data_IF_349931030104
#
_entry.id   IF_349931030104
#
_cell.length_a   1.000
_cell.length_b   1.000
_cell.length_c   1.000
_cell.angle_alpha   90.00
_cell.angle_beta   90.00
_cell.angle_gamma   90.00
#
_symmetry.space_group_name_H-M   'P 1'
#
loop_
_entity.id
_entity.type
_entity.pdbx_description
1 polymer ?
#
# COMPACT_ATOMS: atom_id res chain seq x y z
N UNK A 1 7.99 -21.53 10.64
CA UNK A 1 8.01 -20.36 10.51
C UNK A 1 6.29 -19.60 10.08
N UNK A 2 6.32 -18.87 10.85
CA UNK A 2 4.58 -18.03 10.73
C UNK A 2 4.55 -18.01 9.28
N UNK A 3 3.06 -18.04 8.78
CA UNK A 3 2.51 -17.32 7.47
C UNK A 3 2.31 -16.13 7.46
N UNK A 4 2.98 -15.07 7.02
CA UNK A 4 2.80 -14.14 7.47
C UNK A 4 2.15 -13.53 6.12
N UNK A 5 2.11 -14.22 5.09
CA UNK A 5 0.39 -13.65 4.47
C UNK A 5 -0.56 -15.26 3.92
N UNK A 6 -1.38 -15.19 4.43
CA UNK A 6 -2.20 -16.33 3.83
C UNK A 6 -2.76 -16.15 2.94
N UNK A 7 -3.20 -17.32 1.91
CA UNK A 7 -3.57 -17.18 0.37
C UNK A 7 -4.74 -18.53 0.46
N UNK A 8 -5.81 -17.80 -0.56
CA UNK A 8 -7.00 -19.10 -0.47
C UNK A 8 -7.53 -19.03 -2.16
N UNK A 9 -7.32 -19.76 -2.58
CA UNK A 9 -7.90 -19.46 -4.35
C UNK A 9 -9.05 -20.48 -4.62
N UNK A 10 -10.38 -20.13 -4.73
CA UNK A 10 -11.31 -20.23 -4.87
C UNK A 10 -12.57 -19.65 -6.26
N UNK A 11 -12.60 -20.21 -6.97
CA UNK A 11 -13.79 -19.72 -8.47
C UNK A 11 -13.21 -18.57 -9.14
N UNK A 12 -11.54 -18.61 -9.23
CA UNK A 12 -10.53 -17.84 -10.13
C UNK A 12 -10.29 -16.67 -9.16
N UNK A 13 -10.41 -16.66 -7.74
CA UNK A 13 -10.38 -15.38 -6.74
C UNK A 13 -9.23 -15.56 -6.23
N UNK A 14 -7.98 -15.35 -6.40
CA UNK A 14 -7.36 -15.50 -4.95
C UNK A 14 -7.21 -14.48 -3.97
N UNK A 15 -7.80 -14.54 -3.00
CA UNK A 15 -7.50 -13.59 -1.61
C UNK A 15 -6.22 -13.96 -0.90
N UNK A 16 -5.42 -13.01 -0.50
CA UNK A 16 -4.19 -12.85 0.06
C UNK A 16 -4.83 -11.88 1.59
N UNK A 17 -4.10 -12.40 2.68
CA UNK A 17 -4.53 -11.85 4.01
C UNK A 17 -3.30 -11.44 4.52
N UNK A 18 -2.73 -10.44 5.01
CA UNK A 18 -1.25 -10.18 5.82
C UNK A 18 -2.02 -10.53 7.16
N UNK A 19 -1.19 -10.77 7.71
CA UNK A 19 -1.19 -11.55 8.56
C UNK A 19 -0.03 -11.29 9.71
N UNK A 20 -0.19 -10.72 10.36
CA UNK A 20 0.58 -10.29 11.43
C UNK A 20 -0.41 -9.00 12.09
N UNK A 21 -1.59 -9.88 12.92
CA UNK A 21 -2.48 -9.12 13.63
C UNK A 21 -2.07 -8.04 14.87
N UNK A 22 -1.11 -9.14 15.23
CA UNK A 22 -0.27 -8.83 16.67
C UNK A 22 0.56 -7.65 16.44
N UNK A 23 0.95 -7.15 15.46
CA UNK A 23 1.80 -6.16 15.03
C UNK A 23 1.12 -4.92 14.09
N UNK A 24 -0.72 -5.37 13.82
CA UNK A 24 -1.28 -4.59 12.79
C UNK A 24 -0.98 -4.60 11.61
N UNK A 25 -0.19 -6.02 10.80
CA UNK A 25 0.30 -6.01 9.98
C UNK A 25 1.03 -5.41 9.57
N UNK A 26 1.97 -4.69 10.02
CA UNK A 26 3.34 -3.70 10.01
C UNK A 26 4.18 -5.02 9.17
N UNK A 27 4.66 -4.32 8.43
CA UNK A 27 5.67 -5.10 7.16
C UNK A 27 7.19 -5.37 7.59
N UNK A 28 7.42 -6.38 7.97
CA UNK A 28 8.74 -6.97 7.88
C UNK A 28 9.59 -7.63 6.52
N UNK A 29 10.74 -7.69 6.59
CA UNK A 29 11.36 -8.29 5.54
C UNK A 29 10.81 -9.86 4.72
N UNK A 30 10.44 -10.42 5.75
CA UNK A 30 9.54 -11.86 5.30
C UNK A 30 8.11 -11.27 4.66
N UNK A 31 7.39 -10.42 5.49
CA UNK A 31 6.13 -9.79 4.85
C UNK A 31 6.39 -9.50 2.95
N UNK A 32 7.36 -8.43 3.17
CA UNK A 32 7.01 -7.79 1.83
C UNK A 32 7.93 -8.67 1.03
N UNK A 33 8.34 -9.53 1.06
CA UNK A 33 8.85 -10.82 0.36
C UNK A 33 7.50 -11.79 -0.10
N UNK A 34 7.49 -12.20 0.78
CA UNK A 34 5.90 -13.23 0.91
C UNK A 34 4.72 -12.67 -0.16
N UNK A 35 4.59 -11.41 0.05
CA UNK A 35 3.61 -10.84 -0.82
C UNK A 35 3.94 -10.58 -2.01
N UNK A 36 5.24 -10.19 -2.45
CA UNK A 36 5.75 -9.89 -3.70
C UNK A 36 5.37 -11.37 -4.63
N UNK A 37 6.18 -12.32 -3.60
CA UNK A 37 5.71 -13.49 -4.25
C UNK A 37 4.94 -14.32 -4.36
N UNK A 38 3.59 -13.82 -3.52
CA UNK A 38 2.37 -14.56 -4.00
C UNK A 38 1.46 -13.61 -5.38
N UNK A 39 2.17 -12.23 -5.34
CA UNK A 39 1.33 -11.50 -6.50
C UNK A 39 2.36 -12.09 -7.83
N UNK A 40 3.39 -12.19 -7.88
CA UNK A 40 4.32 -12.89 -9.19
C UNK A 40 3.71 -14.60 -9.14
N UNK A 41 3.37 -15.02 -8.45
CA UNK A 41 2.88 -16.29 -9.06
C UNK A 41 1.50 -16.28 -9.20
N UNK A 42 0.69 -15.32 -9.05
CA UNK A 42 -1.00 -15.34 -9.13
C UNK A 42 -0.56 -14.91 -11.05
N UNK A 43 0.12 -13.62 -11.06
CA UNK A 43 0.75 -13.37 -12.50
C UNK A 43 0.42 -14.49 -13.64
N UNK A 44 1.18 -15.58 -13.01
CA UNK A 44 1.92 -16.62 -14.15
C UNK A 44 0.70 -17.80 -13.92
N UNK A 45 -0.17 -17.73 -13.48
CA UNK A 45 -0.76 -19.03 -12.83
C UNK A 45 -2.53 -18.55 -13.62
N UNK A 46 -2.85 -19.22 -14.51
CA UNK A 46 -3.64 -18.92 -15.28
C UNK A 46 -5.33 -19.18 -14.34
N UNK A 47 -5.32 -19.95 -13.59
CA UNK A 47 -6.78 -20.29 -12.38
C UNK A 47 -6.86 -18.95 -11.48
N UNK A 48 -5.74 -17.79 -11.61
CA UNK A 48 -6.27 -16.91 -11.10
C UNK A 48 -6.73 -15.43 -11.77
N UNK A 49 -7.54 -15.27 -11.78
CA UNK A 49 -8.46 -14.34 -12.50
C UNK A 49 -8.36 -12.67 -12.12
N UNK A 50 -8.81 -13.23 -10.47
CA UNK A 50 -8.69 -11.70 -9.47
C UNK A 50 -7.68 -11.97 -8.32
N UNK A 51 -7.59 -10.93 -8.26
CA UNK A 51 -6.35 -10.67 -6.60
C UNK A 51 -7.60 -10.16 -5.43
N UNK A 52 -7.34 -10.64 -4.80
CA UNK A 52 -8.07 -9.67 -3.12
C UNK A 52 -6.94 -9.12 -1.89
N UNK A 53 -6.88 -7.86 -1.94
CA UNK A 53 -6.01 -8.13 -0.58
C UNK A 53 -6.86 -7.45 0.49
N UNK A 54 -6.27 -8.46 1.74
CA UNK A 54 -6.87 -7.52 3.00
C UNK A 54 -5.68 -7.68 3.99
N UNK A 55 -6.45 -7.11 5.15
CA UNK A 55 -5.59 -7.64 6.43
C UNK A 55 -5.86 -7.94 7.81
N UNK A 56 -6.09 -9.46 8.28
CA UNK A 56 -6.04 -10.13 9.44
C UNK A 56 -6.55 -9.35 10.49
N UNK A 57 -7.47 -9.55 11.39
CA UNK A 57 -8.13 -8.63 12.31
C UNK A 57 -8.64 -7.38 12.29
N UNK A 58 -8.18 -6.61 12.62
CA UNK A 58 -8.75 -5.39 12.85
C UNK A 58 -8.28 -4.07 11.98
N UNK A 59 -6.90 -4.29 11.59
CA UNK A 59 -6.41 -3.41 10.63
C UNK A 59 -5.42 -4.12 9.24
N UNK A 60 -5.45 -2.93 8.18
CA UNK A 60 -5.46 -3.23 7.16
C UNK A 60 -3.15 -3.77 7.30
N UNK A 61 -2.54 -2.36 7.51
CA UNK A 61 -0.88 -2.48 7.56
C UNK A 61 -0.30 -1.34 8.47
N UNK A 62 0.16 -1.41 9.44
CA UNK A 62 0.99 -0.31 10.46
C UNK A 62 1.77 0.12 8.92
N UNK A 63 2.14 -0.33 7.90
CA UNK A 63 3.21 0.05 7.14
C UNK A 63 4.42 -0.74 7.50
N UNK A 64 5.98 -0.04 7.47
CA UNK A 64 7.02 -0.42 7.79
C UNK A 64 7.13 -1.01 9.17
N UNK A 65 7.46 -2.02 9.53
CA UNK A 65 8.04 -2.68 10.76
C UNK A 65 9.24 -2.46 11.34
N UNK A 66 9.22 -0.60 12.23
CA UNK A 66 10.62 -0.19 12.08
C UNK A 66 11.24 -1.00 13.59
N UNK A 67 11.08 -2.00 13.90
CA UNK A 67 11.98 -2.85 14.77
C UNK A 67 12.78 -3.56 13.73
N UNK A 68 12.32 -3.62 12.14
CA UNK A 68 12.79 -4.98 11.50
C UNK A 68 13.90 -3.64 10.84
N UNK A 69 13.54 -3.12 10.18
CA UNK A 69 15.38 -1.56 9.19
C UNK A 69 16.47 -1.99 9.88
N UNK A 70 16.60 -2.73 11.40
CA UNK A 70 18.30 -2.89 11.80
C UNK A 70 18.69 -3.80 10.78
N UNK A 71 17.52 -4.73 9.98
CA UNK A 71 18.19 -5.94 9.20
C UNK A 71 18.66 -5.86 7.78
N UNK A 72 19.81 -5.85 7.53
CA UNK A 72 20.39 -6.43 6.61
C UNK A 72 19.67 -6.59 4.96
N UNK A 73 19.21 -5.76 4.22
CA UNK A 73 18.56 -5.90 2.99
C UNK A 73 16.68 -5.68 3.05
N UNK A 74 16.56 -5.03 4.41
CA UNK A 74 15.04 -4.86 4.96
C UNK A 74 14.76 -3.48 4.03
N UNK A 75 15.20 -2.77 3.71
CA UNK A 75 14.78 -1.52 2.59
C UNK A 75 14.67 -1.79 1.21
N UNK A 76 15.98 -3.35 1.11
CA UNK A 76 15.41 -3.54 -0.80
C UNK A 76 14.33 -4.45 -0.37
N UNK A 77 13.61 -5.10 0.69
CA UNK A 77 12.68 -5.42 0.67
C UNK A 77 11.58 -5.32 -0.25
N UNK A 78 11.14 -3.86 0.02
CA UNK A 78 10.24 -3.17 -0.04
C UNK A 78 9.91 -2.74 -1.64
N UNK A 79 11.30 -2.32 -1.74
CA UNK A 79 10.93 -2.48 -3.46
C UNK A 79 10.89 -3.54 -4.48
N UNK A 80 10.60 -4.93 -4.04
CA UNK A 80 10.69 -6.12 -4.59
C UNK A 80 8.97 -6.20 -4.54
N UNK A 81 8.03 -5.39 -3.54
CA UNK A 81 6.81 -5.50 -3.14
C UNK A 81 6.27 -4.16 -4.47
N UNK A 82 6.87 -3.44 -4.22
CA UNK A 82 6.55 -2.60 -4.98
C UNK A 82 7.03 -2.34 -6.37
N UNK A 83 7.58 -3.38 -7.11
CA UNK A 83 7.78 -3.86 -8.20
C UNK A 83 7.02 -4.79 -8.53
N UNK A 84 6.31 -5.12 -7.85
CA UNK A 84 4.98 -7.02 -8.10
C UNK A 84 3.95 -6.41 -8.39
N UNK A 85 3.90 -5.32 -7.60
CA UNK A 85 2.56 -4.66 -7.47
C UNK A 85 1.98 -3.61 -8.66
N UNK A 86 3.47 -2.83 -9.13
CA UNK A 86 3.64 -2.10 -10.21
C UNK A 86 2.92 -3.06 -11.24
N UNK A 87 3.92 -4.26 -11.34
CA UNK A 87 3.63 -4.85 -12.69
C UNK A 87 2.70 -6.05 -12.70
N UNK A 88 1.73 -6.04 -11.76
CA UNK A 88 0.47 -7.10 -11.54
C UNK A 88 -0.52 -6.46 -12.34
N UNK A 89 -0.37 -7.35 -13.89
CA UNK A 89 -1.59 -7.27 -14.94
C UNK A 89 -2.75 -7.66 -15.02
N UNK A 90 -3.45 -8.27 -13.56
CA UNK A 90 -4.73 -9.01 -13.45
C UNK A 90 -5.58 -7.78 -12.83
N UNK A 91 -7.01 -8.10 -12.54
CA UNK A 91 -7.43 -7.17 -12.16
C UNK A 91 -7.44 -7.27 -10.23
N UNK A 92 -6.98 -6.36 -9.23
CA UNK A 92 -6.66 -5.93 -8.36
C UNK A 92 -7.66 -5.55 -7.31
N UNK A 93 -8.16 -6.08 -6.32
CA UNK A 93 -9.09 -5.75 -5.15
C UNK A 93 -8.41 -5.39 -4.14
N UNK A 94 -8.22 -4.20 -3.48
CA UNK A 94 -8.10 -3.81 -1.72
C UNK A 94 -9.39 -3.79 -0.85
N UNK A 95 -9.12 -4.50 -0.28
CA UNK A 95 -10.46 -4.41 0.99
C UNK A 95 -9.35 -3.72 2.84
N UNK A 96 -9.76 -2.71 2.77
CA UNK A 96 -8.88 -2.26 4.06
C UNK A 96 -9.67 -1.44 4.82
N UNK A 97 -9.51 -2.01 6.21
CA UNK A 97 -9.96 -1.24 7.07
C UNK A 97 -9.09 -1.31 8.39
N UNK A 98 -9.46 -0.15 9.57
CA UNK A 98 -8.47 0.18 10.55
C UNK A 98 -7.46 1.00 9.87
N UNK A 99 -5.97 0.77 10.48
CA UNK A 99 -5.11 1.44 10.08
C UNK A 99 -4.52 0.87 8.83
N UNK A 100 -4.19 2.00 7.81
CA UNK A 100 -3.37 1.76 6.55
C UNK A 100 -2.24 2.73 6.45
N UNK A 101 -0.91 2.50 6.98
CA UNK A 101 -0.07 3.94 7.22
C UNK A 101 0.95 3.44 6.35
N UNK A 102 1.73 4.44 5.87
CA UNK A 102 3.16 4.46 5.18
C UNK A 102 3.20 3.38 3.35
N UNK A 103 3.83 2.45 3.38
CA UNK A 103 3.35 1.18 2.61
C UNK A 103 2.33 0.68 2.89
N UNK A 104 1.89 0.29 3.65
CA UNK A 104 0.51 -0.04 3.98
C UNK A 104 -0.73 0.74 3.35
N UNK A 105 -0.50 1.98 3.26
CA UNK A 105 -1.15 2.90 2.62
C UNK A 105 -1.22 2.98 1.27
N UNK A 106 0.15 3.29 0.95
CA UNK A 106 0.88 3.36 -0.51
C UNK A 106 0.45 2.11 -1.64
N UNK A 107 0.94 0.89 -1.09
CA UNK A 107 0.54 -0.14 -2.08
C UNK A 107 -1.28 -0.39 -2.42
N UNK A 108 -1.99 0.32 -1.30
CA UNK A 108 -3.36 0.42 -2.05
C UNK A 108 -3.99 1.75 -3.09
N UNK A 109 -2.52 2.59 -3.62
CA UNK A 109 -3.04 3.69 -4.52
C UNK A 109 -2.81 2.36 -5.72
N UNK A 110 -2.35 1.44 -5.74
CA UNK A 110 -2.25 0.67 -7.28
C UNK A 110 -2.93 -0.76 -7.06
N UNK A 111 -4.58 -0.76 -6.34
CA UNK A 111 -5.14 -1.46 -6.59
C UNK A 111 -6.57 -0.90 -7.57
N UNK A 112 -7.16 -1.66 -8.49
CA UNK A 112 -7.81 -0.97 -9.37
C UNK A 112 -9.23 -0.68 -8.74
N UNK A 113 -9.54 -1.39 -7.72
CA UNK A 113 -10.22 -0.90 -7.06
C UNK A 113 -10.13 -1.04 -5.47
N UNK A 114 -10.56 -0.03 -4.72
CA UNK A 114 -10.48 0.27 -3.21
C UNK A 114 -11.47 0.26 -2.93
N UNK A 115 -11.94 -0.61 -1.66
CA UNK A 115 -13.14 -0.66 -0.80
C UNK A 115 -12.47 -0.79 0.70
N UNK A 116 -13.37 0.13 1.21
CA UNK A 116 -12.85 0.54 3.01
C UNK A 116 -14.28 0.36 3.83
N UNK A 117 -12.81 0.14 4.93
CA UNK A 117 -14.68 -0.40 6.36
C UNK A 117 -14.26 0.96 6.90
N UNK A 118 -15.62 1.41 7.64
CA UNK A 118 -15.94 2.20 8.44
C UNK A 118 -14.86 2.80 9.18
N UNK A 119 -13.76 1.87 9.68
CA UNK A 119 -13.19 2.16 10.95
C UNK A 119 -11.62 2.60 10.13
N UNK A 120 -11.49 2.93 8.98
CA UNK A 120 -10.12 2.97 8.06
C UNK A 120 -9.67 4.67 8.95
N UNK A 121 -8.15 4.35 8.60
CA UNK A 121 -8.06 5.04 9.18
C UNK A 121 -6.11 5.38 8.29
N UNK A 122 -6.08 5.86 7.30
CA UNK A 122 -5.07 5.71 6.47
C UNK A 122 -4.10 6.68 6.67
N UNK A 123 -2.87 7.30 6.64
CA UNK A 123 -1.75 8.12 6.66
C UNK A 123 -0.99 7.68 5.84
N UNK A 124 -0.28 8.66 5.50
CA UNK A 124 1.38 8.51 4.51
C UNK A 124 2.27 9.61 5.07
N UNK A 125 2.79 9.06 6.27
CA UNK A 125 3.70 10.08 7.49
C UNK A 125 5.12 10.49 6.68
N UNK A 126 5.18 10.24 5.47
CA UNK A 126 6.72 10.42 5.22
C UNK A 126 7.42 11.98 5.69
N UNK A 127 7.05 12.87 5.66
CA UNK A 127 7.30 14.38 6.22
C UNK A 127 7.41 14.19 7.78
N UNK A 128 6.77 13.31 8.56
CA UNK A 128 6.99 13.23 9.81
C UNK A 128 7.95 12.47 10.36
N UNK A 129 8.28 11.60 9.36
CA UNK A 129 9.46 10.70 9.51
C UNK A 129 10.73 10.70 8.87
N UNK A 130 10.48 12.03 8.57
CA UNK A 130 12.06 13.08 7.48
C UNK A 130 12.49 11.72 6.05
N UNK A 131 11.43 11.68 5.34
CA UNK A 131 10.92 10.41 4.47
C UNK A 131 10.48 10.97 3.03
N UNK A 132 10.89 10.84 1.93
CA UNK A 132 10.03 10.34 0.92
C UNK A 132 8.82 9.75 0.85
N UNK A 133 7.90 10.05 -0.40
CA UNK A 133 6.89 9.49 -0.71
C UNK A 133 7.83 7.97 -1.31
N UNK A 134 7.01 7.02 -1.30
CA UNK A 134 7.68 5.41 -1.40
C UNK A 134 6.28 5.08 -2.85
N UNK A 135 6.62 3.69 -3.26
CA UNK A 135 5.58 3.28 -4.03
C UNK A 135 4.94 3.72 -5.65
N UNK A 136 5.79 5.13 -5.87
CA UNK A 136 5.09 5.80 -7.15
C UNK A 136 3.88 7.01 -6.21
N UNK A 137 4.01 6.66 -4.87
CA UNK A 137 2.57 7.82 -4.44
C UNK A 137 2.48 8.85 -4.54
N UNK A 138 3.98 9.88 -4.93
CA UNK A 138 3.67 10.81 -5.08
C UNK A 138 3.08 11.36 -6.70
N UNK A 139 3.24 10.71 -7.29
CA UNK A 139 2.36 10.45 -8.98
C UNK A 139 1.06 9.57 -8.63
N UNK A 140 0.84 8.27 -8.25
CA UNK A 140 -0.63 7.74 -8.08
C UNK A 140 -1.70 8.80 -7.19
N UNK A 141 -1.22 9.40 -6.03
CA UNK A 141 -2.46 10.19 -5.43
C UNK A 141 -2.92 11.17 -6.06
N UNK A 142 -1.66 12.02 -6.81
CA UNK A 142 -2.00 12.77 -7.65
C UNK A 142 -3.06 12.84 -8.91
N UNK A 143 -2.77 11.13 -9.59
CA UNK A 143 -3.74 10.84 -10.45
C UNK A 143 -5.79 10.59 -9.55
N UNK A 144 -5.17 10.35 -8.11
CA UNK A 144 -6.32 9.92 -7.76
C UNK A 144 -7.03 10.96 -7.41
N UNK A 145 -6.13 11.67 -6.34
CA UNK A 145 -6.85 12.94 -5.70
C UNK A 145 -6.92 14.62 -6.06
N UNK A 146 -6.09 14.44 -7.32
CA UNK A 146 -5.91 15.74 -7.65
C UNK A 146 -4.90 16.27 -7.00
N UNK A 147 -3.77 17.11 -7.64
CA UNK A 147 -2.36 18.02 -7.45
C UNK A 147 -2.60 18.37 -6.12
N UNK A 148 -3.86 19.27 -5.64
CA UNK A 148 -3.85 20.09 -4.89
C UNK A 148 -3.68 19.22 -3.22
N UNK A 149 -5.35 18.49 -3.70
CA UNK A 149 -5.24 17.41 -2.22
C UNK A 149 -4.21 16.47 -1.75
N UNK A 150 -3.40 15.93 -3.34
CA UNK A 150 -2.13 15.05 -2.92
C UNK A 150 -1.43 16.03 -2.21
N UNK A 151 -0.75 17.23 -2.53
CA UNK A 151 0.24 17.81 -1.75
C UNK A 151 -0.45 18.25 -0.38
N UNK A 152 -1.26 18.91 0.10
CA UNK A 152 -1.69 19.09 1.20
C UNK A 152 -2.00 17.58 2.01
N UNK A 153 -2.12 16.48 1.60
CA UNK A 153 -2.10 15.28 2.25
C UNK A 153 -0.76 14.42 2.64
N UNK A 154 0.12 14.73 1.33
CA UNK A 154 1.29 14.92 1.98
C UNK A 154 2.25 15.30 2.65
N UNK A 155 1.79 17.07 2.44
CA UNK A 155 2.90 17.78 3.32
C UNK A 155 2.27 17.88 4.82
N UNK A 156 0.90 17.57 5.28
CA UNK A 156 0.37 17.71 6.66
C UNK A 156 0.35 16.57 7.34
N UNK A 157 0.76 15.32 6.54
CA UNK A 157 0.92 14.27 7.63
C UNK A 157 -0.52 13.61 7.92
N UNK A 158 -1.38 14.22 7.63
CA UNK A 158 -2.84 14.13 8.20
C UNK A 158 -3.62 12.56 8.19
N UNK A 159 -4.39 12.67 9.20
CA UNK A 159 -5.36 11.24 8.83
C UNK A 159 -6.41 11.36 8.05
N UNK A 160 -6.73 10.39 7.50
CA UNK A 160 -7.82 10.43 6.32
C UNK A 160 -8.42 8.95 7.17
N UNK A 161 -9.85 9.45 7.21
CA UNK A 161 -10.73 8.56 7.53
C UNK A 161 -11.68 7.76 6.41
N UNK A 162 -12.40 6.73 6.90
CA UNK A 162 -13.47 6.34 5.42
C UNK A 162 -14.17 7.41 4.50
N UNK A 163 -14.24 8.49 5.15
CA UNK A 163 -15.31 9.48 4.83
C UNK A 163 -14.39 10.55 3.69
N UNK A 164 -13.27 10.99 4.07
CA UNK A 164 -12.45 11.79 3.29
C UNK A 164 -11.75 10.71 2.24
N UNK A 165 -11.74 9.87 2.72
CA UNK A 165 -11.03 8.76 1.29
C UNK A 165 -11.81 8.33 0.13
N UNK A 166 -13.59 8.52 0.73
CA UNK A 166 -14.44 8.89 -0.64
C UNK A 166 -14.54 10.09 -1.02
N UNK A 167 -14.32 10.86 -0.35
CA UNK A 167 -14.58 12.47 -0.90
C UNK A 167 -13.24 12.85 -1.67
N UNK A 168 -12.15 12.20 -1.54
CA UNK A 168 -10.82 12.57 -2.55
C UNK A 168 -10.70 11.44 -3.51
N UNK A 169 -11.61 10.62 -3.60
CA UNK A 169 -11.48 9.55 -4.69
C UNK A 169 -10.64 8.79 -4.34
N UNK A 170 -9.91 8.53 -3.21
CA UNK A 170 -8.59 7.32 -2.95
C UNK A 170 -9.58 6.07 -2.47
N UNK A 171 -10.66 6.27 -2.37
CA UNK A 171 -11.68 5.07 -2.02
C UNK A 171 -13.05 4.73 -2.96
N UNK A 172 -13.24 3.87 -3.33
CA UNK A 172 -14.12 3.93 -4.30
C UNK A 172 -15.75 3.67 -3.39
N UNK A 173 -16.02 2.77 -2.99
CA UNK A 173 -16.91 2.21 -1.48
C UNK A 173 -16.70 2.00 -0.16
N UNK A 174 -17.49 2.75 0.84
CA UNK A 174 -16.97 2.34 2.02
C UNK A 174 -18.20 1.68 2.16
N UNK A 175 -18.13 0.48 3.32
CA UNK A 175 -19.34 -0.22 3.91
C UNK A 175 -19.07 -0.59 5.93
N UNK A 176 -19.54 -1.42 6.31
CA UNK A 176 -19.13 -1.37 7.62
C UNK A 176 -18.29 -2.51 7.37
N UNK A 177 -17.18 -2.29 8.62
CA UNK A 177 -16.58 -3.54 8.98
C UNK A 177 -16.79 -4.70 8.11
N UNK A 178 -17.47 -5.37 9.10
CA UNK A 178 -18.26 -7.23 9.27
C UNK A 178 -18.06 -6.82 7.43
N UNK A 179 -19.41 -6.19 6.88
CA UNK A 179 -19.58 -6.50 5.42
C UNK A 179 -18.46 -6.11 4.40
N UNK A 180 -17.70 -5.49 4.71
CA UNK A 180 -16.35 -5.12 3.99
C UNK A 180 -15.45 -5.98 2.93
N UNK A 181 -15.27 -7.35 3.16
CA UNK A 181 -14.36 -8.38 2.91
C UNK A 181 -15.54 -9.22 1.84
N UNK A 182 -17.16 -9.18 2.25
CA UNK A 182 -17.89 -9.86 1.73
C UNK A 182 -18.50 -8.87 0.79
N UNK A 183 -18.43 -8.02 0.61
CA UNK A 183 -18.72 -6.87 -0.57
C UNK A 183 -17.43 -7.18 -1.81
N UNK A 184 -16.06 -6.52 -1.16
CA UNK A 184 -15.02 -7.00 -2.15
C UNK A 184 -14.77 -8.65 -2.62
N UNK A 185 -15.24 -9.56 -2.58
CA UNK A 185 -15.09 -10.65 -2.65
C UNK A 185 -16.09 -10.91 -3.43
N UNK A 186 -17.35 -10.39 -3.44
CA UNK A 186 -18.71 -10.60 -4.44
C UNK A 186 -18.50 -10.07 -5.69
N UNK A 187 -17.55 -8.53 -5.45
CA UNK A 187 -17.01 -7.68 -6.64
C UNK A 187 -16.08 -8.53 -7.68
N UNK A 188 -15.32 -9.34 -6.99
CA UNK A 188 -14.12 -10.38 -7.56
C UNK A 188 -14.69 -11.16 -8.15
N UNK A 189 -16.48 -12.03 -7.76
CA UNK A 189 -16.76 -13.04 -8.28
C UNK A 189 -17.49 -12.25 -9.71
N UNK A 190 -17.74 -11.20 -9.53
CA UNK A 190 -18.58 -10.73 -10.57
C UNK A 190 -17.24 -10.51 -11.93
N UNK A 191 -15.99 -10.14 -11.59
CA UNK A 191 -15.05 -9.84 -12.38
C UNK A 191 -14.23 -11.13 -12.60
N UNK A 192 -14.27 -12.27 -12.20
CA UNK A 192 -13.39 -13.31 -12.16
C UNK A 192 -14.61 -14.11 -13.55
N UNK A 193 -16.06 -13.80 -14.05
CA UNK A 193 -16.74 -14.36 -14.77
C UNK A 193 -16.59 -14.22 -16.48
N UNK A 194 -15.24 -12.86 -16.36
CA UNK A 194 -15.18 -12.62 -18.06
C UNK A 194 -13.75 -13.20 -18.04
N UNK A 195 -13.54 -13.03 -19.43
CA UNK A 195 -12.20 -14.14 -20.10
C UNK A 195 -10.81 -13.45 -19.58
N UNK A 196 -9.85 -13.86 -18.87
CA UNK A 196 -8.87 -13.84 -18.56
C UNK A 196 -8.01 -12.77 -19.08
N UNK A 197 -7.63 -12.92 -20.30
CA UNK A 197 -6.67 -12.26 -21.45
C UNK A 197 -7.55 -10.90 -21.61
N UNK A 198 -8.95 -10.87 -21.73
CA UNK A 198 -10.08 -9.79 -22.02
C UNK A 198 -9.83 -8.70 -20.58
N UNK A 199 -9.14 -9.31 -19.23
CA UNK A 199 -9.42 -8.55 -18.18
C UNK A 199 -7.66 -8.00 -18.30
N UNK A 200 -6.85 -9.01 -18.82
CA UNK A 200 -5.52 -8.27 -19.05
C UNK A 200 -5.31 -6.76 -19.77
N UNK A 201 -5.82 -7.28 -21.03
CA UNK A 201 -5.52 -6.34 -21.90
C UNK A 201 -6.92 -5.11 -21.16
N UNK A 202 -7.32 -5.06 -20.64
CA UNK A 202 -8.43 -3.60 -20.26
C UNK A 202 -7.59 -3.24 -19.07
N UNK A 203 -6.83 -4.14 -18.24
CA UNK A 203 -5.75 -3.23 -17.91
C UNK A 203 -4.87 -3.04 -17.90
N UNK A 204 -3.91 -3.50 -19.05
CA UNK A 204 -2.93 -2.98 -19.98
C UNK A 204 -3.53 -1.64 -20.30
N UNK A 205 -4.28 -1.08 -20.91
CA UNK A 205 -5.10 -0.04 -21.47
C UNK A 205 -5.18 0.79 -20.25
N UNK A 206 -5.55 0.44 -19.15
CA UNK A 206 -5.68 1.25 -18.16
C UNK A 206 -4.12 1.99 -17.70
N UNK A 207 -3.45 1.35 -17.49
CA UNK A 207 -1.99 1.50 -16.89
C UNK A 207 -1.30 2.15 -18.00
N UNK A 208 -0.90 1.98 -19.28
CA UNK A 208 -0.54 2.49 -20.60
C UNK A 208 -0.19 4.21 -20.09
N UNK A 209 -1.17 4.67 -19.98
CA UNK A 209 -1.44 6.01 -20.03
C UNK A 209 -0.98 6.61 -18.78
N UNK A 210 -0.61 5.83 -17.75
CA UNK A 210 0.17 6.43 -16.58
C UNK A 210 1.65 5.72 -16.38
N UNK A 211 2.18 4.82 -16.92
CA UNK A 211 3.42 4.20 -16.77
C UNK A 211 4.67 5.14 -16.83
N UNK A 212 4.79 5.81 -18.04
CA UNK A 212 5.92 7.12 -17.60
C UNK A 212 5.63 7.47 -16.58
N UNK A 213 4.83 8.00 -15.65
CA UNK A 213 4.58 9.13 -15.09
C UNK A 213 5.11 8.14 -13.42
N UNK A 214 4.30 6.40 -13.44
CA UNK A 214 4.98 5.84 -12.68
C UNK A 214 6.52 5.97 -12.52
N UNK A 215 7.12 5.53 -13.27
CA UNK A 215 8.70 5.15 -13.45
C UNK A 215 9.27 6.25 -13.15
N UNK A 216 8.87 7.51 -13.62
CA UNK A 216 9.39 8.78 -13.67
C UNK A 216 9.17 9.13 -11.72
N UNK A 217 7.88 8.91 -11.17
CA UNK A 217 7.76 9.08 -9.86
C UNK A 217 8.87 7.84 -8.72
N UNK A 218 9.02 7.20 -9.44
CA UNK A 218 9.59 5.55 -8.58
C UNK A 218 11.18 6.06 -8.69
N UNK A 219 11.57 6.56 -9.88
CA UNK A 219 13.47 7.28 -9.91
C UNK A 219 13.74 8.31 -8.91
N UNK A 220 12.65 9.13 -8.81
CA UNK A 220 12.86 10.70 -7.98
C UNK A 220 12.51 10.54 -6.58
N UNK A 221 11.47 9.12 -6.04
CA UNK A 221 11.60 9.02 -4.83
C UNK A 221 12.51 8.10 -4.22
N UNK A 222 12.90 7.27 -4.73
CA UNK A 222 14.66 6.17 -4.44
C UNK A 222 15.23 7.32 -4.62
N UNK A 223 15.81 8.55 -5.64
CA UNK A 223 17.04 9.19 -5.40
C UNK A 223 16.22 10.25 -4.24
N UNK A 224 15.36 10.56 -3.60
CA UNK A 224 15.11 11.58 -2.42
C UNK A 224 15.02 10.34 -0.82
N UNK A 225 14.63 9.12 -1.26
CA UNK A 225 14.87 8.22 -0.06
C UNK A 225 16.56 8.12 0.38
N UNK A 226 17.45 7.93 -0.70
CA UNK A 226 18.89 7.85 -0.54
C UNK A 226 19.45 9.19 -0.23
N UNK A 227 18.89 10.09 -0.61
CA UNK A 227 19.19 11.48 0.00
C UNK A 227 18.83 11.82 1.45
N UNK A 228 17.84 11.60 1.75
CA UNK A 228 17.12 11.22 2.99
C UNK A 228 17.55 10.41 4.35
N UNK A 229 18.58 9.43 3.72
CA UNK A 229 18.42 8.10 4.64
C UNK A 229 19.57 8.37 5.62
N UNK A 230 20.65 9.57 5.84
CA UNK A 230 21.62 9.62 6.93
C UNK A 230 21.53 10.93 7.37
N UNK A 231 20.23 11.67 7.21
CA UNK A 231 20.15 13.04 7.50
C UNK A 231 19.88 13.44 9.19
N UNK A 232 20.49 14.35 10.09
CA UNK A 232 19.89 14.67 11.09
C UNK A 232 18.46 14.71 11.83
N UNK A 233 17.78 14.74 10.41
CA UNK A 233 16.34 14.88 10.58
C UNK A 233 15.34 13.61 10.71
N UNK A 234 16.38 12.74 10.27
CA UNK A 234 15.93 10.85 9.72
C UNK A 234 16.17 10.94 11.47
N UNK A 235 17.27 10.64 11.83
CA UNK A 235 17.82 10.20 12.99
C UNK A 235 16.91 10.86 14.42
N UNK A 236 16.48 12.26 14.07
CA UNK A 236 15.51 13.17 15.18
C UNK A 236 14.10 11.75 14.84
N UNK A 237 13.60 11.89 14.10
CA UNK A 237 12.28 11.56 13.77
C UNK A 237 12.36 9.93 13.89
N UNK A 238 13.49 9.30 13.97
CA UNK A 238 12.92 7.84 14.49
C UNK A 238 13.08 7.96 15.94
N UNK A 239 14.00 8.82 16.45
CA UNK A 239 14.22 9.00 17.51
C UNK A 239 13.16 9.71 18.76
N UNK A 240 12.45 10.31 18.22
CA UNK A 240 11.40 10.91 18.62
C UNK A 240 10.44 9.78 18.45
N UNK A 241 9.98 8.70 17.34
CA UNK A 241 9.10 7.98 17.47
C UNK A 241 9.10 6.38 18.01
N UNK A 242 10.35 6.54 18.76
CA UNK A 242 10.71 5.96 19.42
C UNK A 242 10.62 6.07 20.75
N UNK A 243 10.80 7.06 21.27
CA UNK A 243 10.41 8.01 22.50
C UNK A 243 8.77 8.92 22.67
N UNK A 244 8.22 8.26 21.83
CA UNK A 244 6.63 9.00 21.98
C UNK A 244 6.63 10.29 22.30
N UNK A 245 7.11 11.16 21.18
CA UNK A 245 6.99 12.60 21.48
C UNK A 245 6.74 12.93 20.22
N UNK A 246 7.13 14.09 19.85
CA UNK A 246 6.88 15.43 18.68
C UNK A 246 8.35 15.44 18.47
N UNK A 247 8.69 15.36 16.71
CA UNK A 247 10.16 15.51 16.65
C UNK A 247 10.65 16.92 16.73
N UNK A 248 11.34 17.21 16.75
CA UNK A 248 12.18 18.71 16.50
C UNK A 248 12.67 19.12 15.77
N UNK A 249 12.53 19.28 14.80
CA UNK A 249 13.26 19.38 13.25
C UNK A 249 14.50 20.82 13.20
N UNK A 250 13.34 22.20 13.93
CA UNK A 250 14.12 23.28 13.95
C UNK A 250 15.30 23.83 14.35
N UNK A 251 15.86 22.38 15.93
CA UNK A 251 16.75 22.72 16.27
C UNK A 251 17.76 22.09 16.06
N UNK A 252 18.25 21.23 15.39
CA UNK A 252 18.90 20.21 14.85
C UNK A 252 20.11 21.17 14.39
N UNK A 253 21.27 20.80 14.86
CA UNK A 253 22.50 21.44 14.72
C UNK A 253 22.88 21.30 12.97
N UNK A 254 23.14 21.83 12.31
CA UNK A 254 23.58 21.55 10.85
C UNK A 254 25.01 21.16 10.94
#
# INVERSE_FOLDING_TARGET
MSNTVLKELKDGILLLTLNRPEKKNAFNAQQWKALAAQLDAARENDDVTVVVITGAGNDFSAGQDLMDTAVPGALLSYRILERAVIDFDKPFIAAARGVAVGGGATVLFHADVLYVGESLRMRMPFNSLAMAPEFASSYMLQMIAGPQRAAELLFTTEWINADKALETGIAFRKFKDDELLQNAMAKAAEIAQWPLLSLRETKRCLKMAHQPGIEAALKIEHEAMDRLADTPEKTEAITAFIEKRKPNFRNLKK
#
